data_IF_547310691852
#
_entry.id   IF_547310691852
#
_cell.length_a   1.000
_cell.length_b   1.000
_cell.length_c   1.000
_cell.angle_alpha   90.00
_cell.angle_beta   90.00
_cell.angle_gamma   90.00
#
_symmetry.space_group_name_H-M   'P 1'
#
loop_
_entity.id
_entity.type
_entity.pdbx_description
1 polymer ?
#
# COMPACT_ATOMS: atom_id res chain seq x y z
N UNK A 1 22.56 21.54 13.90
CA UNK A 1 21.49 20.83 14.72
C UNK A 1 19.89 20.76 13.85
N UNK A 2 19.45 21.43 13.93
CA UNK A 2 17.88 21.63 13.30
C UNK A 2 18.47 20.40 11.58
N UNK A 3 19.04 21.10 10.87
CA UNK A 3 19.36 20.54 9.47
C UNK A 3 20.10 18.71 9.57
N UNK A 4 20.56 18.32 10.81
CA UNK A 4 20.65 16.86 11.12
C UNK A 4 19.29 16.74 11.61
N UNK A 5 18.82 17.07 12.34
CA UNK A 5 17.00 16.80 12.69
C UNK A 5 16.32 16.53 11.41
N UNK A 6 16.45 17.31 10.67
CA UNK A 6 15.17 17.19 9.69
C UNK A 6 15.93 16.27 8.88
N UNK A 7 16.99 15.63 8.66
CA UNK A 7 17.75 14.77 8.16
C UNK A 7 17.03 13.06 8.99
N UNK A 8 17.31 13.13 10.08
CA UNK A 8 16.74 12.27 10.80
C UNK A 8 14.91 12.01 10.88
N UNK A 9 14.48 13.21 10.94
CA UNK A 9 13.31 12.74 10.64
C UNK A 9 12.79 12.50 9.67
N UNK A 10 13.50 12.59 8.34
CA UNK A 10 13.56 11.99 7.04
C UNK A 10 13.67 10.79 7.07
N UNK A 11 14.79 10.49 7.34
CA UNK A 11 15.37 8.98 7.69
C UNK A 11 13.89 8.08 8.04
N UNK A 12 13.36 8.79 9.56
CA UNK A 12 12.59 7.69 10.13
C UNK A 12 10.66 7.45 9.06
N UNK A 13 10.61 8.56 8.16
CA UNK A 13 9.87 8.95 7.37
C UNK A 13 10.10 7.96 6.48
N UNK A 14 11.11 7.74 6.07
CA UNK A 14 11.62 6.45 4.82
C UNK A 14 11.34 5.30 5.22
N UNK A 15 12.47 4.98 6.49
CA UNK A 15 11.57 3.84 7.40
C UNK A 15 9.63 3.43 7.30
N UNK A 16 9.17 4.40 7.96
CA UNK A 16 7.43 4.26 8.04
C UNK A 16 7.02 4.15 6.62
N UNK A 17 7.62 4.84 5.29
CA UNK A 17 7.15 4.77 4.35
C UNK A 17 7.60 3.10 3.51
N UNK A 18 8.65 2.55 3.41
CA UNK A 18 9.13 1.43 3.23
C UNK A 18 8.71 0.69 3.76
N UNK A 19 7.89 0.17 5.91
CA UNK A 19 7.30 -0.62 6.03
C UNK A 19 5.54 -0.75 5.50
N UNK A 20 5.15 0.41 5.79
CA UNK A 20 3.75 0.51 4.73
C UNK A 20 3.95 0.16 3.51
N UNK A 21 4.92 0.24 2.36
CA UNK A 21 4.89 -0.05 1.27
C UNK A 21 4.70 -1.45 1.36
N UNK A 22 5.62 -2.10 2.27
CA UNK A 22 6.03 -3.18 2.35
C UNK A 22 4.22 -5.14 2.89
N UNK A 23 3.63 -3.68 3.47
CA UNK A 23 2.37 -4.36 3.61
C UNK A 23 1.30 -4.01 2.94
N UNK A 24 1.35 -2.85 1.49
CA UNK A 24 0.46 -2.34 0.72
C UNK A 24 1.09 -3.55 -0.24
N UNK A 25 2.55 -3.59 -0.69
CA UNK A 25 2.36 -5.20 -1.13
C UNK A 25 1.68 -6.37 -0.70
N UNK A 26 1.65 -7.02 0.22
CA UNK A 26 1.51 -8.03 1.10
C UNK A 26 -0.22 -7.90 0.69
N UNK A 27 -0.67 -6.99 0.48
CA UNK A 27 -2.52 -7.64 0.41
C UNK A 27 -2.34 -6.61 -0.92
N UNK A 28 -1.63 -6.41 -1.35
CA UNK A 28 -2.04 -6.41 -3.06
C UNK A 28 -1.88 -7.99 -3.33
N UNK A 29 -0.66 -8.16 -3.17
CA UNK A 29 -0.45 -9.46 -3.75
C UNK A 29 -1.31 -10.84 -3.39
N UNK A 30 -2.03 -10.49 -2.33
CA UNK A 30 -3.18 -11.41 -1.55
C UNK A 30 -4.28 -10.91 -1.85
N UNK A 31 -4.81 -9.71 -2.77
CA UNK A 31 -6.15 -9.15 -3.24
C UNK A 31 -6.24 -9.74 -5.24
N UNK A 32 -4.88 -10.00 -5.66
CA UNK A 32 -4.69 -10.63 -6.77
C UNK A 32 -4.82 -11.80 -6.98
N UNK A 33 -4.22 -12.40 -6.25
CA UNK A 33 -3.91 -14.35 -6.54
C UNK A 33 -5.62 -14.72 -6.10
N UNK A 34 -6.39 -13.70 -4.94
CA UNK A 34 -7.75 -14.44 -4.69
C UNK A 34 -8.57 -14.29 -5.51
N UNK A 35 -7.95 -13.17 -6.74
CA UNK A 35 -9.05 -12.24 -7.52
C UNK A 35 -8.74 -13.00 -9.03
N UNK A 36 -7.74 -13.88 -9.37
CA UNK A 36 -6.95 -14.22 -10.68
C UNK A 36 -7.55 -15.28 -10.19
N UNK A 37 -7.66 -16.42 -8.89
CA UNK A 37 -8.12 -17.42 -8.44
C UNK A 37 -9.38 -17.82 -9.06
N UNK A 38 -10.36 -16.67 -8.35
CA UNK A 38 -11.67 -16.77 -8.74
C UNK A 38 -12.12 -16.43 -10.04
N UNK A 39 -11.32 -15.32 -10.98
CA UNK A 39 -11.57 -14.91 -11.78
C UNK A 39 -11.50 -16.56 -12.99
N UNK A 40 -10.49 -17.12 -12.60
CA UNK A 40 -10.02 -18.23 -12.91
C UNK A 40 -11.28 -19.47 -13.24
N UNK A 41 -11.64 -19.62 -12.23
CA UNK A 41 -12.81 -20.42 -12.02
C UNK A 41 -13.86 -20.25 -12.14
N UNK A 42 -14.11 -19.05 -12.85
CA UNK A 42 -15.42 -18.36 -13.68
C UNK A 42 -14.97 -18.73 -15.06
N UNK A 43 -13.89 -18.77 -15.51
CA UNK A 43 -13.46 -18.40 -16.85
C UNK A 43 -13.53 -19.85 -17.18
N UNK A 44 -13.11 -20.89 -16.70
CA UNK A 44 -13.23 -22.26 -16.94
C UNK A 44 -14.86 -22.79 -17.25
N UNK A 45 -15.49 -22.48 -15.98
CA UNK A 45 -16.88 -23.05 -15.90
C UNK A 45 -17.47 -22.39 -17.79
N UNK A 46 -17.79 -20.93 -17.94
CA UNK A 46 -17.58 -19.92 -19.20
C UNK A 46 -16.91 -20.50 -20.15
N UNK A 47 -15.87 -20.92 -20.65
CA UNK A 47 -15.01 -21.93 -21.38
C UNK A 47 -15.38 -23.81 -21.42
N UNK A 48 -15.62 -24.26 -20.55
CA UNK A 48 -16.31 -25.15 -20.69
C UNK A 48 -18.16 -25.37 -21.14
N UNK A 49 -18.68 -24.28 -20.77
CA UNK A 49 -20.24 -24.04 -21.42
C UNK A 49 -20.12 -23.61 -23.25
N UNK A 50 -19.30 -22.98 -23.33
CA UNK A 50 -19.40 -22.44 -24.67
C UNK A 50 -19.13 -23.37 -25.91
N UNK A 51 -17.85 -24.94 -25.77
CA UNK A 51 -17.56 -25.68 -26.94
C UNK A 51 -18.77 -26.57 -26.51
N UNK A 52 -19.21 -26.39 -25.10
CA UNK A 52 -20.66 -27.42 -25.29
C UNK A 52 -22.12 -27.21 -25.65
N UNK A 53 -21.77 -25.85 -26.49
CA UNK A 53 -23.20 -25.15 -27.46
C UNK A 53 -22.61 -25.44 -29.11
N UNK A 54 -23.49 -26.17 -29.82
CA UNK A 54 -23.02 -26.96 -31.08
C UNK A 54 -23.78 -26.36 -32.21
N UNK A 55 -23.23 -24.35 -31.76
CA UNK A 55 -23.46 -23.28 -32.68
C UNK A 55 -24.56 -23.45 -33.60
N UNK A 56 -25.99 -23.18 -33.44
CA UNK A 56 -27.37 -23.04 -33.97
C UNK A 56 -28.46 -22.48 -33.27
N UNK A 57 -29.66 -22.21 -33.93
CA UNK A 57 -30.81 -22.42 -33.02
C UNK A 57 -31.39 -22.98 -32.69
N UNK A 58 -31.35 -24.24 -32.78
CA UNK A 58 -31.96 -25.58 -32.24
C UNK A 58 -31.72 -26.55 -31.84
N UNK A 59 -30.36 -26.67 -31.76
CA UNK A 59 -29.93 -28.20 -31.19
C UNK A 59 -29.28 -28.52 -29.79
N UNK A 60 -28.68 -27.68 -29.30
CA UNK A 60 -28.11 -27.83 -28.34
C UNK A 60 -27.39 -26.69 -27.97
N UNK A 61 -26.99 -25.94 -26.87
CA UNK A 61 -26.50 -24.64 -26.13
C UNK A 61 -26.53 -25.10 -24.54
N UNK A 62 -25.56 -24.70 -23.89
CA UNK A 62 -25.34 -24.37 -22.42
C UNK A 62 -24.94 -22.50 -22.44
N UNK A 63 -24.87 -21.99 -23.36
CA UNK A 63 -24.32 -20.44 -22.80
C UNK A 63 -25.76 -19.39 -24.20
N UNK A 64 -26.53 -19.23 -23.86
CA UNK A 64 -27.50 -18.10 -24.49
C UNK A 64 -27.53 -16.85 -24.65
N UNK A 65 -27.39 -16.02 -25.69
CA UNK A 65 -27.76 -14.87 -25.95
C UNK A 65 -29.38 -14.36 -25.44
N UNK A 66 -30.42 -14.86 -25.36
CA UNK A 66 -31.70 -14.71 -25.60
C UNK A 66 -32.45 -15.90 -26.08
N UNK A 67 -31.81 -16.73 -25.15
CA UNK A 67 -33.10 -18.40 -24.74
C UNK A 67 -33.28 -19.21 -26.21
N UNK A 68 -32.96 -18.33 -27.45
CA UNK A 68 -33.16 -19.01 -28.45
C UNK A 68 -31.62 -19.28 -29.16
N UNK A 69 -30.78 -18.74 -29.43
CA UNK A 69 -29.76 -18.56 -29.86
C UNK A 69 -28.55 -18.21 -28.76
N UNK A 70 -27.87 -19.32 -29.15
CA UNK A 70 -26.35 -19.80 -28.84
C UNK A 70 -25.55 -18.53 -28.33
N UNK A 71 -24.30 -18.19 -27.48
CA UNK A 71 -23.69 -17.00 -27.31
C UNK A 71 -22.40 -17.24 -28.49
N UNK A 72 -22.08 -16.63 -29.25
CA UNK A 72 -21.14 -16.26 -30.29
C UNK A 72 -19.25 -15.64 -29.55
N UNK A 73 -19.61 -14.94 -29.01
CA UNK A 73 -19.03 -13.46 -28.03
C UNK A 73 -18.84 -13.91 -26.58
N UNK A 74 -17.47 -14.10 -26.45
CA UNK A 74 -17.62 -14.31 -25.26
C UNK A 74 -17.28 -13.07 -23.78
N UNK A 75 -16.90 -11.86 -24.78
CA UNK A 75 -16.43 -10.83 -24.14
C UNK A 75 -17.58 -9.73 -24.41
N UNK A 76 -17.12 -9.30 -22.66
CA UNK A 76 -18.04 -8.60 -21.72
C UNK A 76 -17.17 -7.34 -21.51
N UNK A 77 -17.36 -6.22 -21.51
CA UNK A 77 -16.86 -5.02 -20.63
C UNK A 77 -14.99 -5.40 -21.80
N UNK A 78 -14.97 -6.01 -22.59
CA UNK A 78 -13.62 -6.64 -23.07
C UNK A 78 -12.61 -7.07 -22.96
N UNK A 79 -13.21 -8.02 -21.47
CA UNK A 79 -12.62 -8.77 -21.20
C UNK A 79 -13.38 -10.51 -21.96
N UNK A 80 -12.42 -11.66 -22.78
CA UNK A 80 -13.25 -12.18 -22.89
C UNK A 80 -13.05 -13.89 -21.69
N UNK A 81 -14.35 -13.69 -21.61
CA UNK A 81 -14.55 -15.25 -20.34
C UNK A 81 -13.98 -16.08 -20.63
N UNK A 82 -13.28 -16.55 -21.52
CA UNK A 82 -13.26 -17.99 -22.13
C UNK A 82 -11.66 -18.04 -21.99
N UNK A 83 -10.91 -17.11 -22.38
CA UNK A 83 -9.10 -17.13 -22.33
C UNK A 83 -8.61 -16.41 -21.31
N UNK A 84 -9.16 -15.26 -20.31
CA UNK A 84 -9.10 -14.50 -19.63
C UNK A 84 -7.26 -14.35 -19.53
N UNK A 85 -7.07 -13.28 -20.21
CA UNK A 85 -5.81 -12.79 -20.53
C UNK A 85 -5.91 -11.60 -19.78
N UNK A 86 -4.88 -11.51 -18.38
CA UNK A 86 -5.15 -10.02 -17.98
C UNK A 86 -4.30 -9.48 -18.83
N UNK A 87 -4.01 -7.86 -18.98
CA UNK A 87 -3.48 -6.78 -19.04
C UNK A 87 -2.22 -7.20 -17.68
N UNK A 88 -0.86 -7.14 -17.92
CA UNK A 88 -0.28 -6.74 -16.26
C UNK A 88 0.01 -5.28 -16.00
N UNK A 89 -0.42 -4.59 -17.10
CA UNK A 89 0.03 -3.11 -16.93
C UNK A 89 -0.39 -2.57 -15.52
N UNK A 90 0.27 -1.61 -15.40
CA UNK A 90 -0.11 -0.66 -14.41
C UNK A 90 -1.35 0.10 -14.56
N UNK A 91 -2.55 0.25 -13.83
CA UNK A 91 -3.79 0.41 -13.52
C UNK A 91 -4.41 1.14 -12.06
N UNK A 92 -4.78 2.38 -12.50
CA UNK A 92 -5.39 3.05 -11.27
C UNK A 92 -6.74 1.89 -10.84
N UNK A 93 -6.64 1.61 -9.42
CA UNK A 93 -7.37 0.86 -9.00
C UNK A 93 -8.73 1.38 -8.57
N UNK A 94 -9.58 0.86 -9.78
CA UNK A 94 -11.12 1.50 -10.03
C UNK A 94 -11.98 0.94 -8.74
N UNK A 95 -12.52 1.24 -7.56
CA UNK A 95 -13.70 0.54 -6.84
C UNK A 95 -14.83 1.62 -6.93
N UNK A 96 -15.17 1.36 -8.07
CA UNK A 96 -16.69 2.43 -8.40
C UNK A 96 -17.52 1.44 -7.90
N UNK A 97 -18.79 2.10 -7.21
CA UNK A 97 -19.75 1.98 -6.67
C UNK A 97 -20.68 0.63 -7.17
N UNK A 98 -20.87 0.61 -8.52
CA UNK A 98 -21.48 -0.05 -9.36
C UNK A 98 -20.62 -1.34 -9.11
N UNK A 99 -19.56 -1.74 -9.23
CA UNK A 99 -18.55 -3.48 -8.87
C UNK A 99 -18.01 -3.74 -7.45
N UNK A 100 -18.12 -2.93 -6.91
CA UNK A 100 -17.62 -3.34 -5.45
C UNK A 100 -17.95 -2.05 -4.31
N UNK A 101 -18.77 -2.80 -3.10
CA UNK A 101 -19.26 -1.97 -2.49
C UNK A 101 -18.79 -1.99 -1.07
N UNK A 102 -19.04 -1.21 0.34
CA UNK A 102 -18.70 -2.05 1.26
C UNK A 102 -20.12 -3.13 1.94
N UNK A 103 -20.77 -3.57 1.02
CA UNK A 103 -21.58 -4.43 1.31
C UNK A 103 -21.33 -5.91 0.38
N UNK A 104 -20.25 -5.95 -0.69
CA UNK A 104 -20.30 -6.70 -1.37
C UNK A 104 -20.04 -6.62 -2.97
N UNK A 105 -20.00 -7.58 -3.92
CA UNK A 105 -19.80 -7.09 -5.00
C UNK A 105 -21.24 -7.11 -6.01
N UNK A 106 -21.43 -5.54 -6.14
CA UNK A 106 -22.41 -4.92 -6.49
C UNK A 106 -23.29 -5.78 -7.33
N UNK A 107 -22.86 -6.12 -8.78
CA UNK A 107 -23.08 -6.53 -9.86
C UNK A 107 -24.13 -8.26 -9.70
N UNK A 108 -23.12 -8.43 -8.30
CA UNK A 108 -23.33 -10.17 -8.33
C UNK A 108 -24.52 -10.34 -7.45
N UNK A 109 -25.78 -9.97 -8.26
CA UNK A 109 -26.98 -10.76 -7.18
C UNK A 109 -27.43 -12.09 -7.51
N UNK A 110 -28.45 -12.40 -6.41
CA UNK A 110 -29.15 -13.86 -6.77
C UNK A 110 -29.90 -13.63 -8.05
N UNK A 111 -29.74 -14.59 -8.92
CA UNK A 111 -30.47 -14.87 -10.58
C UNK A 111 -30.10 -16.17 -10.58
N UNK A 112 -31.39 -16.37 -11.05
CA UNK A 112 -31.60 -17.82 -12.17
C UNK A 112 -30.92 -17.85 -13.37
N UNK A 113 -29.58 -18.75 -13.41
CA UNK A 113 -28.58 -18.22 -14.24
C UNK A 113 -29.35 -19.32 -15.62
N UNK A 114 -30.53 -19.84 -15.32
CA UNK A 114 -31.15 -20.76 -16.98
C UNK A 114 -32.13 -19.70 -17.43
N UNK A 115 -32.45 -19.99 -18.76
CA UNK A 115 -33.49 -19.59 -19.56
C UNK A 115 -34.97 -20.23 -19.51
N UNK A 116 -35.92 -20.19 -19.65
CA UNK A 116 -37.03 -21.32 -19.93
C UNK A 116 -36.47 -22.15 -21.33
N UNK A 117 -36.45 -23.40 -21.09
CA UNK A 117 -36.44 -24.23 -21.68
C UNK A 117 -35.10 -25.05 -21.82
N UNK A 118 -33.97 -23.88 -20.89
CA UNK A 118 -32.72 -24.57 -20.80
C UNK A 118 -32.68 -26.43 -20.78
N UNK A 119 -33.33 -27.00 -19.83
CA UNK A 119 -33.70 -28.12 -19.61
C UNK A 119 -33.02 -29.30 -21.42
N UNK A 120 -34.37 -29.03 -22.44
CA UNK A 120 -33.79 -29.29 -23.48
C UNK A 120 -32.36 -29.20 -24.05
N UNK A 121 -31.70 -28.07 -23.61
CA UNK A 121 -30.97 -27.51 -24.49
C UNK A 121 -29.54 -27.86 -23.90
N UNK A 122 -29.77 -27.78 -22.56
CA UNK A 122 -27.69 -27.61 -21.66
C UNK A 122 -27.96 -28.90 -21.68
N UNK A 123 -27.31 -29.53 -21.80
CA UNK A 123 -26.65 -31.14 -21.19
C UNK A 123 -26.15 -30.76 -19.70
N UNK A 124 -25.02 -29.89 -19.18
CA UNK A 124 -24.89 -29.78 -17.86
C UNK A 124 -25.82 -29.55 -16.75
N UNK A 125 -27.51 -29.25 -17.21
CA UNK A 125 -28.45 -29.19 -16.33
C UNK A 125 -29.43 -30.44 -16.31
N UNK A 126 -28.88 -31.68 -17.31
CA UNK A 126 -29.41 -32.58 -17.37
C UNK A 126 -28.93 -34.00 -16.75
N UNK A 127 -29.51 -34.92 -16.15
CA UNK A 127 -29.39 -36.45 -15.80
C UNK A 127 -30.79 -37.14 -16.07
N UNK A 128 -30.39 -38.43 -17.24
CA UNK A 128 -31.38 -39.51 -17.91
C UNK A 128 -32.27 -39.81 -16.89
N UNK A 129 -31.77 -40.21 -15.36
CA UNK A 129 -32.38 -41.23 -14.31
C UNK A 129 -32.31 -40.24 -13.02
N UNK A 130 -33.29 -39.73 -12.21
CA UNK A 130 -32.77 -39.79 -10.67
C UNK A 130 -32.13 -40.92 -9.98
N UNK A 131 -32.09 -42.13 -9.98
CA UNK A 131 -32.24 -42.85 -9.49
C UNK A 131 -30.99 -43.77 -9.27
N UNK A 132 -29.73 -43.43 -10.92
CA UNK A 132 -28.61 -44.43 -10.71
C UNK A 132 -28.06 -43.42 -12.11
N UNK A 133 -26.64 -43.74 -11.39
CA UNK A 133 -25.38 -43.39 -12.65
C UNK A 133 -25.79 -43.75 -13.45
N UNK A 134 -25.30 -42.75 -14.83
CA UNK A 134 -24.99 -43.25 -16.33
C UNK A 134 -23.77 -42.69 -16.88
N UNK A 135 -23.51 -43.75 -18.19
CA UNK A 135 -22.15 -42.98 -18.60
C UNK A 135 -22.57 -42.01 -19.50
N UNK A 136 -24.13 -41.45 -19.50
CA UNK A 136 -24.41 -40.66 -20.84
C UNK A 136 -24.83 -39.50 -19.80
N UNK A 137 -24.88 -39.06 -18.28
CA UNK A 137 -24.81 -38.18 -18.16
C UNK A 137 -23.25 -37.64 -17.47
N UNK A 138 -23.21 -36.05 -17.57
CA UNK A 138 -22.28 -35.17 -16.86
C UNK A 138 -22.28 -35.40 -15.26
N UNK A 139 -23.73 -35.19 -14.78
CA UNK A 139 -23.59 -35.41 -13.05
C UNK A 139 -23.91 -36.57 -13.24
N UNK A 140 -22.96 -37.83 -12.19
CA UNK A 140 -23.21 -38.86 -12.03
C UNK A 140 -24.69 -38.92 -10.84
N UNK A 141 -24.72 -37.83 -10.21
CA UNK A 141 -25.94 -38.03 -9.04
C UNK A 141 -26.79 -36.60 -9.24
N UNK A 142 -28.06 -36.91 -8.73
CA UNK A 142 -29.09 -36.04 -8.61
C UNK A 142 -28.40 -34.53 -7.67
N UNK A 143 -29.23 -33.83 -7.82
CA UNK A 143 -29.10 -32.33 -6.54
C UNK A 143 -28.14 -31.46 -6.85
N UNK A 144 -27.51 -30.78 -6.11
CA UNK A 144 -26.98 -29.85 -5.99
C UNK A 144 -25.51 -29.63 -6.17
N UNK A 145 -24.89 -29.52 -7.14
CA UNK A 145 -23.63 -29.40 -8.00
C UNK A 145 -22.91 -27.53 -7.62
N UNK A 146 -22.10 -27.24 -6.72
CA UNK A 146 -21.55 -26.49 -6.50
C UNK A 146 -19.86 -26.07 -7.62
N UNK A 147 -20.36 -24.97 -8.43
CA UNK A 147 -19.18 -24.75 -9.31
C UNK A 147 -18.60 -23.22 -9.22
N UNK A 148 -17.48 -22.98 -10.15
CA UNK A 148 -16.78 -21.27 -9.80
C UNK A 148 -16.65 -20.74 -8.33
N UNK A 149 -16.04 -22.01 -7.67
CA UNK A 149 -15.91 -21.43 -6.04
C UNK A 149 -17.33 -21.36 -5.46
N UNK A 150 -17.97 -21.37 -5.55
CA UNK A 150 -19.29 -21.39 -5.09
C UNK A 150 -20.09 -20.44 -5.61
N UNK A 151 -19.86 -19.83 -6.67
CA UNK A 151 -21.03 -18.61 -7.34
C UNK A 151 -22.27 -19.33 -8.10
N UNK A 152 -21.74 -20.70 -8.41
CA UNK A 152 -22.97 -21.36 -9.72
C UNK A 152 -22.83 -22.82 -9.12
N UNK A 153 -24.60 -22.80 -8.47
CA UNK A 153 -25.05 -24.09 -8.04
C UNK A 153 -25.69 -24.71 -9.23
N UNK A 154 -25.55 -25.51 -9.49
CA UNK A 154 -26.30 -26.54 -10.89
C UNK A 154 -26.91 -28.00 -10.28
N UNK A 155 -28.70 -27.64 -10.00
CA UNK A 155 -29.19 -29.14 -9.84
C UNK A 155 -29.35 -29.89 -10.86
N UNK A 156 -28.69 -31.05 -11.11
CA UNK A 156 -29.08 -31.35 -12.40
C UNK A 156 -30.11 -32.55 -11.55
N UNK A 157 -31.02 -32.56 -13.04
CA UNK A 157 -31.97 -33.94 -12.63
C UNK A 157 -32.68 -33.92 -13.76
N UNK A 158 -33.69 -35.15 -14.10
CA UNK A 158 -34.57 -35.22 -14.68
C UNK A 158 -35.93 -34.75 -15.27
N UNK A 159 -35.94 -33.91 -14.30
CA UNK A 159 -37.09 -32.99 -14.25
C UNK A 159 -37.43 -31.89 -13.92
N UNK A 160 -36.94 -31.84 -12.42
CA UNK A 160 -36.18 -30.46 -11.56
C UNK A 160 -35.34 -29.67 -11.66
N UNK A 161 -34.91 -29.57 -13.08
CA UNK A 161 -33.87 -28.58 -12.92
C UNK A 161 -33.67 -27.42 -12.02
N UNK A 162 -31.99 -26.87 -12.37
CA UNK A 162 -31.78 -25.65 -11.41
C UNK A 162 -30.59 -24.76 -12.02
N UNK A 163 -30.49 -23.84 -12.11
CA UNK A 163 -29.08 -23.34 -11.94
C UNK A 163 -29.05 -21.76 -11.26
N UNK A 164 -28.11 -21.38 -10.26
CA UNK A 164 -28.37 -20.33 -9.56
C UNK A 164 -27.36 -19.65 -9.13
N UNK A 165 -27.19 -18.06 -9.43
CA UNK A 165 -25.66 -17.65 -8.78
C UNK A 165 -25.91 -17.32 -7.29
N UNK A 166 -25.21 -17.37 -7.06
CA UNK A 166 -25.09 -16.61 -5.47
C UNK A 166 -24.73 -15.34 -4.96
N UNK A 167 -25.93 -14.92 -4.35
CA UNK A 167 -25.89 -13.27 -4.00
C UNK A 167 -24.48 -13.05 -3.38
N UNK A 168 -23.90 -12.10 -3.77
CA UNK A 168 -22.48 -11.48 -3.33
C UNK A 168 -22.12 -9.98 -2.89
N UNK A 169 -23.33 -9.88 -3.59
CA UNK A 169 -24.00 -8.35 -3.12
C UNK A 169 -24.35 -7.87 -1.89
N UNK A 170 -24.36 -8.94 -1.09
CA UNK A 170 -24.66 -8.38 0.85
C UNK A 170 -24.15 -9.45 1.46
N UNK A 171 -22.57 -9.81 1.38
CA UNK A 171 -21.94 -11.03 1.85
C UNK A 171 -21.31 -10.05 2.78
N UNK A 172 -20.70 -8.68 2.72
CA UNK A 172 -20.46 -8.34 3.87
C UNK A 172 -21.35 -6.60 4.54
N UNK A 173 -20.68 -6.59 5.93
CA UNK A 173 -21.07 -5.23 6.74
C UNK A 173 -20.37 -4.32 6.95
N UNK A 174 -20.18 -3.14 6.45
CA UNK A 174 -19.23 -2.22 7.00
C UNK A 174 -18.08 -2.24 6.16
N UNK A 175 -17.60 -3.23 5.16
CA UNK A 175 -16.49 -3.32 4.33
C UNK A 175 -15.80 -4.30 4.49
N UNK A 176 -16.45 -5.54 5.70
CA UNK A 176 -16.17 -6.75 6.21
C UNK A 176 -17.01 -7.86 6.06
N UNK A 177 -16.52 -9.03 5.82
CA UNK A 177 -17.21 -10.37 6.25
C UNK A 177 -16.93 -11.12 7.74
N UNK A 178 -17.48 -11.10 8.17
CA UNK A 178 -16.89 -11.23 9.80
C UNK A 178 -16.43 -12.54 10.03
N UNK A 179 -17.23 -13.24 9.43
CA UNK A 179 -16.34 -14.78 9.09
C UNK A 179 -16.59 -15.55 7.84
N UNK A 180 -15.50 -15.14 7.47
CA UNK A 180 -15.05 -16.05 6.06
C UNK A 180 -15.35 -17.05 5.79
N UNK A 181 -15.73 -18.06 5.22
CA UNK A 181 -16.23 -19.16 4.53
C UNK A 181 -16.27 -19.68 3.74
N UNK A 182 -16.78 -19.43 2.97
CA UNK A 182 -16.59 -19.10 1.34
C UNK A 182 -15.02 -18.31 0.62
N UNK A 183 -14.85 -19.05 -0.49
CA UNK A 183 -13.81 -18.37 -1.54
C UNK A 183 -13.96 -16.87 -1.62
N UNK A 184 -15.41 -16.62 -2.47
CA UNK A 184 -15.60 -15.11 -2.57
C UNK A 184 -16.11 -14.30 -1.33
N UNK A 185 -15.64 -14.67 0.20
CA UNK A 185 -15.56 -13.91 1.03
C UNK A 185 -14.26 -13.73 1.83
N UNK A 186 -13.27 -14.65 1.33
CA UNK A 186 -11.99 -14.51 1.32
C UNK A 186 -11.64 -13.31 0.43
N UNK A 187 -11.84 -13.25 -0.80
CA UNK A 187 -11.62 -12.47 -1.61
C UNK A 187 -11.85 -10.90 -1.28
N UNK A 188 -13.53 -10.82 -1.19
CA UNK A 188 -13.97 -10.10 -0.77
C UNK A 188 -13.07 -9.05 0.54
N UNK A 189 -12.89 -9.38 1.71
CA UNK A 189 -11.58 -9.26 2.72
C UNK A 189 -10.39 -8.46 2.43
N UNK A 190 -10.11 -9.55 1.59
CA UNK A 190 -8.87 -9.03 0.69
C UNK A 190 -8.49 -7.82 0.02
N UNK A 191 -9.77 -7.30 -1.25
CA UNK A 191 -10.14 -6.69 -1.76
C UNK A 191 -10.33 -5.18 -0.88
N UNK A 192 -11.17 -5.32 0.14
CA UNK A 192 -11.52 -4.70 1.14
C UNK A 192 -10.28 -4.21 1.91
N UNK A 193 -9.44 -4.74 2.71
CA UNK A 193 -8.22 -4.97 3.16
C UNK A 193 -6.79 -4.12 2.33
N UNK A 194 -7.07 -4.18 0.96
CA UNK A 194 -6.13 -3.41 0.11
C UNK A 194 -6.78 -2.37 0.30
N UNK A 195 -8.16 -1.66 0.07
CA UNK A 195 -8.80 -0.42 0.11
C UNK A 195 -8.38 0.37 0.78
N UNK A 196 -8.76 -0.31 2.02
CA UNK A 196 -8.93 0.24 3.36
C UNK A 196 -7.31 0.87 3.66
N UNK A 197 -5.97 0.01 2.76
CA UNK A 197 -4.61 0.46 3.21
C UNK A 197 -4.39 1.68 3.43
N UNK A 198 -3.68 2.32 3.94
CA UNK A 198 -3.23 3.96 4.39
C UNK A 198 -2.09 3.89 3.65
N UNK A 199 -2.39 4.81 2.66
CA UNK A 199 -0.25 5.08 1.52
C UNK A 199 -0.37 6.09 2.99
N UNK A 200 1.46 5.78 3.16
CA UNK A 200 1.96 6.78 3.52
C UNK A 200 3.25 7.37 2.00
N UNK A 201 3.23 8.79 2.17
CA UNK A 201 4.25 9.51 1.08
C UNK A 201 4.96 10.64 2.20
N UNK A 202 6.09 10.34 2.27
CA UNK A 202 7.21 11.49 3.24
C UNK A 202 6.86 12.60 2.29
N UNK A 203 6.57 12.59 0.71
CA UNK A 203 6.59 13.98 -0.04
C UNK A 203 7.40 13.41 -1.14
N UNK A 204 6.93 14.46 -2.26
CA UNK A 204 7.15 13.76 -3.68
C UNK A 204 8.57 14.61 -4.24
N UNK A 205 9.01 15.68 -3.97
CA UNK A 205 9.65 16.04 -3.95
C UNK A 205 10.70 16.99 -2.42
N UNK A 206 12.31 17.22 -2.61
CA UNK A 206 12.60 17.70 -1.06
C UNK A 206 12.43 18.79 -0.76
N UNK A 207 11.26 19.65 -1.62
CA UNK A 207 10.03 21.08 -0.45
C UNK A 207 9.66 20.30 0.08
N UNK A 208 8.25 19.73 -0.67
CA UNK A 208 7.21 18.77 -0.04
C UNK A 208 7.88 18.10 1.35
N UNK A 209 9.07 17.15 1.07
CA UNK A 209 9.37 16.45 2.26
C UNK A 209 9.54 17.31 3.58
N UNK A 210 10.59 18.32 3.22
CA UNK A 210 11.29 19.40 4.57
C UNK A 210 10.13 19.71 4.94
N UNK A 211 9.39 20.42 4.31
CA UNK A 211 8.25 20.96 4.81
C UNK A 211 6.67 20.54 5.41
N UNK A 212 6.80 19.18 5.07
CA UNK A 212 5.72 18.14 5.26
C UNK A 212 6.31 18.08 6.82
N UNK A 213 7.60 17.68 7.14
CA UNK A 213 7.86 16.87 8.13
C UNK A 213 8.21 18.12 9.15
N UNK A 214 8.22 19.23 9.18
CA UNK A 214 8.00 20.65 9.80
C UNK A 214 6.96 20.63 10.43
N UNK A 215 5.69 20.59 9.91
CA UNK A 215 4.39 20.94 9.61
C UNK A 215 3.78 19.93 10.37
N UNK A 216 3.96 18.46 10.17
CA UNK A 216 3.34 17.32 11.12
C UNK A 216 4.21 17.12 12.29
N UNK A 217 5.06 17.86 13.04
CA UNK A 217 5.88 17.96 13.79
C UNK A 217 6.96 16.97 14.28
N UNK A 218 7.11 16.46 13.22
CA UNK A 218 8.50 15.34 13.31
C UNK A 218 9.37 15.34 13.52
N UNK A 219 9.59 16.97 13.18
CA UNK A 219 11.06 17.63 13.32
C UNK A 219 11.60 17.90 14.42
N UNK A 220 10.10 18.61 15.18
CA UNK A 220 9.79 19.26 16.92
C UNK A 220 10.33 18.11 17.83
N UNK A 221 9.58 16.78 17.60
CA UNK A 221 9.37 15.79 18.49
C UNK A 221 10.85 14.85 18.34
N UNK A 222 11.32 14.93 17.10
CA UNK A 222 12.90 14.18 17.01
C UNK A 222 14.12 15.45 17.60
N UNK A 223 13.75 16.81 17.76
CA UNK A 223 14.89 17.08 18.12
C UNK A 223 14.48 17.58 19.90
N UNK A 224 12.99 17.35 20.34
CA UNK A 224 12.88 17.00 21.63
C UNK A 224 13.94 16.02 22.21
N UNK A 225 13.38 14.90 21.33
CA UNK A 225 13.99 13.30 21.48
C UNK A 225 15.99 13.81 21.54
N UNK A 226 16.09 14.37 20.96
CA UNK A 226 17.82 14.33 21.27
C UNK A 226 17.84 15.18 22.36
N UNK A 227 17.44 16.25 22.50
CA UNK A 227 17.86 17.35 23.57
C UNK A 227 17.08 16.62 25.01
N UNK A 228 16.27 15.92 25.10
CA UNK A 228 16.33 14.56 26.10
C UNK A 228 17.57 13.99 26.35
N UNK A 229 17.79 13.02 25.39
CA UNK A 229 18.81 12.52 25.53
C UNK A 229 20.50 12.78 25.64
N UNK A 230 20.64 14.39 25.52
CA UNK A 230 21.76 15.00 25.70
C UNK A 230 21.41 15.59 27.11
N UNK A 231 20.46 15.60 27.68
CA UNK A 231 20.16 16.03 29.04
C UNK A 231 18.96 15.05 29.83
N UNK A 232 19.32 14.00 30.49
CA UNK A 232 18.61 13.61 30.50
C UNK A 232 17.62 13.66 32.11
N UNK A 233 18.55 14.31 32.88
CA UNK A 233 17.11 15.27 33.92
C UNK A 233 16.49 16.51 33.84
N UNK A 234 16.31 16.62 32.50
CA UNK A 234 15.43 17.83 32.55
C UNK A 234 13.71 17.59 32.67
N UNK A 235 13.15 18.20 33.57
CA UNK A 235 11.95 18.04 33.93
C UNK A 235 10.89 17.62 32.99
N UNK A 236 9.86 16.83 32.90
CA UNK A 236 9.12 16.43 31.89
C UNK A 236 8.19 17.97 30.83
N UNK A 237 8.52 17.74 29.57
CA UNK A 237 7.90 18.64 28.68
C UNK A 237 8.90 19.78 28.57
N UNK A 238 9.93 19.87 29.37
CA UNK A 238 11.08 20.48 29.11
C UNK A 238 11.63 20.51 27.71
N UNK A 239 12.24 19.64 27.39
CA UNK A 239 13.09 18.97 25.93
C UNK A 239 11.80 19.76 24.97
N UNK A 240 10.62 19.40 24.81
CA UNK A 240 9.58 19.62 23.82
C UNK A 240 9.37 21.47 23.77
N UNK A 241 9.34 22.24 24.43
CA UNK A 241 9.67 23.71 24.81
C UNK A 241 10.90 24.38 24.43
N UNK A 242 12.04 23.22 24.87
CA UNK A 242 13.51 24.04 24.34
C UNK A 242 13.52 23.85 22.42
N UNK A 243 12.98 22.91 21.91
CA UNK A 243 12.51 22.36 20.79
C UNK A 243 12.00 22.93 19.89
N UNK A 244 10.82 23.94 20.12
CA UNK A 244 10.10 24.46 19.99
C UNK A 244 10.77 26.24 19.52
N UNK A 245 11.18 26.61 21.33
CA UNK A 245 12.24 27.79 20.79
C UNK A 245 13.18 27.44 19.85
N UNK A 246 14.03 26.38 19.93
CA UNK A 246 14.90 26.61 18.84
C UNK A 246 14.52 26.70 17.46
N UNK A 247 12.90 26.17 17.24
CA UNK A 247 12.59 26.32 15.76
C UNK A 247 12.20 27.76 15.72
N UNK A 248 10.90 28.11 16.12
CA UNK A 248 10.86 29.48 16.24
C UNK A 248 12.24 29.99 16.53
N UNK A 249 12.78 30.04 16.72
CA UNK A 249 14.15 31.38 16.64
C UNK A 249 14.98 31.13 15.09
N UNK A 250 14.26 30.22 14.58
CA UNK A 250 15.25 29.86 12.84
C UNK A 250 13.94 30.22 12.18
N UNK A 251 12.57 29.88 12.06
CA UNK A 251 11.74 30.28 11.00
C UNK A 251 11.54 31.90 11.14
N UNK A 252 11.97 33.06 12.48
CA UNK A 252 11.57 33.99 12.31
C UNK A 252 10.28 34.28 12.11
N UNK A 253 9.54 35.63 12.49
CA UNK A 253 8.12 36.06 12.80
C UNK A 253 7.47 35.99 11.84
N UNK A 254 7.40 35.36 11.11
CA UNK A 254 6.34 35.31 9.77
C UNK A 254 5.45 33.81 10.13
N UNK A 255 4.60 34.24 9.10
CA UNK A 255 3.28 32.78 9.02
C UNK A 255 4.08 31.76 8.04
N UNK A 256 4.95 31.53 7.76
CA UNK A 256 5.73 30.45 6.94
C UNK A 256 6.55 29.93 7.46
N UNK A 257 6.93 29.24 8.62
CA UNK A 257 7.86 28.66 9.24
C UNK A 257 8.24 27.73 8.64
N UNK A 258 7.55 26.31 8.09
CA UNK A 258 8.09 25.29 7.19
C UNK A 258 9.42 25.91 5.64
N UNK A 259 8.59 26.93 5.11
CA UNK A 259 9.53 27.31 4.05
C UNK A 259 10.98 27.79 4.43
N UNK A 260 10.51 28.89 5.83
CA UNK A 260 11.66 29.94 6.11
C UNK A 260 12.65 28.97 7.03
N UNK A 261 12.10 27.64 7.50
CA UNK A 261 13.10 26.72 8.55
C UNK A 261 13.83 25.47 7.32
N UNK A 262 13.39 25.28 6.34
CA UNK A 262 13.78 24.77 4.72
C UNK A 262 14.91 25.98 4.26
N UNK A 263 14.62 26.86 3.99
CA UNK A 263 15.60 27.89 3.80
C UNK A 263 16.93 28.32 4.10
N UNK A 264 16.39 28.01 5.22
CA UNK A 264 17.84 28.18 6.62
C UNK A 264 18.53 26.90 6.18
N UNK A 265 17.94 25.90 6.20
CA UNK A 265 18.55 24.39 6.16
C UNK A 265 19.58 24.64 4.91
N UNK A 266 18.78 24.99 3.35
CA UNK A 266 19.35 24.97 2.22
C UNK A 266 20.67 25.99 2.02
N UNK A 267 20.43 26.91 2.88
CA UNK A 267 21.18 27.81 2.96
C UNK A 267 22.63 27.73 4.11
N UNK A 268 22.80 26.83 4.84
CA UNK A 268 23.72 26.07 5.53
C UNK A 268 24.63 25.93 5.18
N UNK A 269 26.20 26.24 5.49
CA UNK A 269 26.90 26.50 4.80
C UNK A 269 27.82 24.80 5.15
N UNK A 270 28.30 23.91 4.71
CA UNK A 270 28.95 22.38 4.71
C UNK A 270 29.83 22.67 4.23
N UNK A 271 31.15 22.30 4.57
CA UNK A 271 32.59 21.56 4.42
C UNK A 271 32.31 20.54 3.08
N UNK A 272 32.79 21.08 1.88
CA UNK A 272 33.11 20.09 0.87
C UNK A 272 34.30 19.81 0.53
N UNK A 273 34.63 19.13 -0.62
CA UNK A 273 36.23 18.84 -1.11
C UNK A 273 35.67 19.32 -2.74
N UNK A 274 36.46 20.04 -2.97
CA UNK A 274 36.78 20.63 -4.88
C UNK A 274 38.55 20.67 -4.92
N UNK A 275 39.05 19.91 -5.74
CA UNK A 275 40.29 19.61 -6.20
C UNK A 275 41.15 19.73 -4.84
N UNK A 276 40.83 18.52 -4.54
CA UNK A 276 41.38 18.15 -3.51
C UNK A 276 41.27 19.21 -1.71
N UNK A 277 41.16 20.18 -2.12
CA UNK A 277 40.74 21.39 -1.25
C UNK A 277 39.70 21.22 -0.43
N UNK A 278 39.77 21.60 0.51
CA UNK A 278 38.71 21.94 1.99
C UNK A 278 38.03 23.22 0.98
N UNK A 279 36.77 23.05 1.03
CA UNK A 279 35.76 24.53 0.39
C UNK A 279 34.65 24.58 1.76
N UNK A 280 33.78 25.67 1.45
CA UNK A 280 32.91 25.59 2.36
C UNK A 280 31.80 25.94 0.88
N UNK A 281 30.59 25.13 1.15
CA UNK A 281 29.65 25.13 -0.15
C UNK A 281 27.83 24.96 0.23
N UNK A 282 27.09 26.01 0.18
CA UNK A 282 25.94 26.31 0.30
C UNK A 282 25.00 24.38 0.31
N UNK A 283 24.04 23.86 1.28
CA UNK A 283 23.90 22.84 0.72
C UNK A 283 22.90 22.47 0.04
N UNK A 284 22.33 23.74 -0.94
CA UNK A 284 21.47 23.85 -1.74
C UNK A 284 22.58 23.59 -3.05
N UNK A 285 23.93 23.79 -3.23
CA UNK A 285 24.54 24.15 -3.99
C UNK A 285 25.55 22.57 -4.15
N UNK A 286 25.36 21.51 -3.32
CA UNK A 286 25.66 20.39 -3.50
C UNK A 286 24.38 19.27 -3.87
N UNK A 287 24.66 18.93 -5.11
CA UNK A 287 23.62 18.12 -5.43
C UNK A 287 23.47 16.74 -5.34
N UNK A 288 24.78 16.31 -4.28
CA UNK A 288 24.51 14.38 -3.97
C UNK A 288 24.00 14.43 -3.01
N UNK A 289 23.44 13.81 -2.13
CA UNK A 289 22.96 13.17 -0.85
C UNK A 289 24.43 12.67 -0.13
N UNK A 290 25.21 11.94 -0.79
CA UNK A 290 26.19 11.51 -0.26
C UNK A 290 27.40 12.21 0.02
N UNK A 291 27.81 13.82 -0.89
CA UNK A 291 28.56 14.83 -0.76
C UNK A 291 28.04 15.39 0.19
N UNK A 292 26.36 15.86 0.80
CA UNK A 292 25.99 16.42 1.36
C UNK A 292 26.50 15.77 2.81
N UNK A 293 26.32 14.18 3.06
CA UNK A 293 26.65 13.88 4.46
C UNK A 293 27.87 13.88 4.98
N UNK A 294 29.19 13.28 3.56
CA UNK A 294 30.04 13.79 3.62
C UNK A 294 30.64 15.50 4.16
N UNK A 295 30.01 16.06 3.37
CA UNK A 295 30.31 17.54 4.04
C UNK A 295 30.21 17.95 5.76
N UNK A 296 28.30 17.28 6.35
CA UNK A 296 28.45 17.34 7.42
C UNK A 296 29.40 17.16 8.52
N UNK A 297 29.87 15.14 8.32
CA UNK A 297 30.62 14.94 8.90
C UNK A 297 32.47 15.49 8.80
N UNK A 298 32.70 15.87 7.90
CA UNK A 298 34.00 16.93 7.49
C UNK A 298 33.91 17.56 8.56
N UNK A 299 32.53 18.65 8.50
CA UNK A 299 32.07 19.77 9.48
C UNK A 299 32.61 19.28 10.94
N UNK A 300 31.99 18.28 11.07
CA UNK A 300 31.61 17.85 12.73
C UNK A 300 33.50 17.36 12.99
N UNK A 301 33.91 17.05 12.38
CA UNK A 301 35.52 16.69 12.79
C UNK A 301 36.23 17.92 12.86
N UNK A 302 35.69 18.66 12.15
CA UNK A 302 36.96 19.89 12.16
C UNK A 302 36.19 20.86 13.63
N UNK A 303 35.30 20.87 13.89
CA UNK A 303 34.75 21.22 14.98
C UNK A 303 35.00 20.35 16.45
N UNK A 304 35.11 19.24 16.23
CA UNK A 304 35.67 18.32 17.43
C UNK A 304 37.54 18.63 17.68
N UNK A 305 38.20 18.85 16.24
CA UNK A 305 39.75 18.78 16.54
C UNK A 305 39.59 20.56 17.13
N UNK A 306 39.23 21.41 16.33
CA UNK A 306 39.17 22.74 17.46
C UNK A 306 38.73 22.74 18.89
N UNK A 307 37.78 21.91 19.19
CA UNK A 307 37.03 21.44 20.49
C UNK A 307 38.26 20.90 21.53
N UNK A 308 39.12 20.46 21.56
CA UNK A 308 40.16 19.23 21.45
C UNK A 308 41.03 20.60 21.90
N UNK A 309 41.78 20.86 20.59
CA UNK A 309 42.73 22.49 20.80
C UNK A 309 42.34 23.51 22.12
N UNK A 310 41.37 23.77 21.50
CA UNK A 310 40.26 25.00 22.82
C UNK A 310 40.89 23.96 24.05
N UNK A 311 39.95 23.33 24.83
CA UNK A 311 40.44 22.25 26.05
C UNK A 311 42.18 22.35 26.47
N UNK A 312 42.83 21.53 25.40
CA UNK A 312 44.16 22.57 25.76
C UNK A 312 45.11 23.69 25.88
N UNK A 313 44.49 24.57 25.33
CA UNK A 313 44.78 25.76 25.73
C UNK A 313 44.10 26.20 27.01
N UNK A 314 43.25 26.36 27.33
CA UNK A 314 42.23 26.64 29.00
C UNK A 314 42.92 25.81 29.49
N UNK A 315 43.64 24.41 29.48
CA UNK A 315 44.27 23.89 30.57
C UNK A 315 45.84 24.13 30.86
N UNK A 316 46.21 24.44 29.43
CA UNK A 316 47.79 25.52 29.58
C UNK A 316 47.76 26.44 30.26
N UNK A 317 46.37 27.76 29.62
CA UNK A 317 46.37 28.90 30.86
C UNK A 317 46.25 28.79 32.03
N UNK A 318 45.09 27.69 32.83
CA UNK A 318 44.60 27.87 33.89
C UNK A 318 46.39 27.23 34.48
N UNK A 319 46.99 26.45 34.08
CA UNK A 319 48.40 25.98 34.48
C UNK A 319 49.44 27.07 34.69
N UNK A 320 49.41 27.89 33.86
CA UNK A 320 50.54 29.39 33.80
C UNK A 320 49.63 30.07 35.02
N UNK A 321 48.26 30.29 35.23
CA UNK A 321 47.88 31.42 36.01
C UNK A 321 48.26 30.75 37.66
N UNK A 322 48.30 28.89 37.46
CA UNK A 322 48.17 28.48 39.19
C UNK A 322 49.86 28.89 39.23
N UNK A 323 50.51 28.76 38.46
CA UNK A 323 52.21 28.95 39.02
C UNK A 323 52.58 30.37 38.98
N UNK A 324 51.53 31.66 38.78
CA UNK A 324 51.96 33.27 39.03
C UNK A 324 51.64 33.20 40.20
N UNK A 325 50.47 32.49 41.00
CA UNK A 325 49.64 33.10 41.95
C UNK A 325 50.45 32.27 43.22
N UNK A 326 51.96 31.63 42.86
CA UNK A 326 52.16 30.83 44.41
C UNK A 326 53.02 32.45 44.99
N UNK A 327 52.81 32.64 45.97
CA UNK A 327 53.18 33.48 46.61
C UNK A 327 54.60 33.15 46.90
N UNK A 328 55.59 34.55 46.43
CA UNK A 328 57.09 34.62 46.81
C UNK A 328 57.28 35.23 48.03
N UNK A 329 57.66 33.83 48.93
CA UNK A 329 57.97 34.41 50.41
C UNK A 329 59.43 34.50 50.41
N UNK A 330 59.60 35.61 50.60
CA UNK A 330 61.11 36.21 50.88
C UNK A 330 61.00 36.46 52.36
#
# INVERSE_FOLDING_TARGET
MVAAVTAAAADNCVEDATEKAQQIQEKAIKAVALGALQAGRISEVVHLLKPMSAGGTTTGFCLTADGTNAITDSNVDNIDCTTLTPTLDAEALDYAAQKFTDTGFALVTTGNAKDAGAGNKCIFLHKTSAASASASDLFQSTGPHTLAGGLLTVTAHDSNIAAAITALNSIAKAGKVAAPNQPYDHLYNAVAEFKETTKHSCGLDEAAVIEGLINDASVATQLASMIKTAKPDLPDGEDAKQAEAILAAIAAKDNNRAKNIREKILNTKIENVKDGNRVETLVSEVSSAAARRTGYLLGHNKTRIQLAELSKQLTAARQQKEKADVPQNN
#
